data_IF_738330491100
#
_entry.id   IF_738330491100
#
_cell.length_a   1.000
_cell.length_b   1.000
_cell.length_c   1.000
_cell.angle_alpha   90.00
_cell.angle_beta   90.00
_cell.angle_gamma   90.00
#
_symmetry.space_group_name_H-M   'P 1'
#
loop_
_entity.id
_entity.type
_entity.pdbx_description
1 polymer ?
#
# COMPACT_ATOMS: atom_id res chain seq x y z
N UNK A 1 -8.75 35.90 -6.30
CA UNK A 1 -8.10 35.55 -7.38
C UNK A 1 -7.33 35.29 -8.41
N UNK A 2 -7.51 36.99 -8.98
CA UNK A 2 -6.43 37.57 -10.08
C UNK A 2 -5.10 37.10 -9.22
N UNK A 3 -5.05 37.89 -7.71
CA UNK A 3 -3.78 37.87 -7.42
C UNK A 3 -2.46 36.46 -7.22
N UNK A 4 -3.44 35.86 -6.83
CA UNK A 4 -3.34 34.39 -6.38
C UNK A 4 -2.34 33.77 -8.27
N UNK A 5 -3.24 33.97 -9.28
CA UNK A 5 -2.97 33.50 -10.42
C UNK A 5 -2.02 34.63 -10.99
N UNK A 6 -1.14 35.83 -10.63
CA UNK A 6 -0.64 36.82 -11.02
C UNK A 6 1.15 35.99 -10.26
N UNK A 7 0.76 35.19 -9.76
CA UNK A 7 2.08 34.57 -8.77
C UNK A 7 2.86 33.39 -9.22
N UNK A 8 1.26 32.86 -10.45
CA UNK A 8 2.09 31.51 -10.83
C UNK A 8 2.91 31.53 -12.47
N UNK A 9 4.04 30.70 -12.23
CA UNK A 9 4.77 30.92 -13.11
C UNK A 9 4.25 30.57 -14.48
N UNK A 10 4.58 31.04 -15.74
CA UNK A 10 3.70 30.89 -17.11
C UNK A 10 3.88 29.51 -17.89
N UNK A 11 4.99 28.65 -17.60
CA UNK A 11 5.71 27.74 -17.70
C UNK A 11 4.55 26.94 -17.05
N UNK A 12 4.49 27.11 -15.72
CA UNK A 12 3.69 26.17 -14.85
C UNK A 12 2.37 26.13 -14.95
N UNK A 13 1.38 27.22 -15.23
CA UNK A 13 0.36 27.59 -15.64
C UNK A 13 -0.29 26.71 -17.09
N UNK A 14 0.63 26.56 -17.92
CA UNK A 14 0.90 25.93 -19.09
C UNK A 14 0.48 24.59 -19.39
N UNK A 15 1.15 24.02 -18.33
CA UNK A 15 1.36 22.64 -17.93
C UNK A 15 0.30 22.40 -17.29
N UNK A 16 -0.25 23.12 -16.31
CA UNK A 16 -1.67 22.90 -15.72
C UNK A 16 -3.15 22.90 -16.30
N UNK A 17 -2.94 23.21 -17.43
CA UNK A 17 -3.96 24.07 -18.18
C UNK A 17 -4.08 22.55 -19.12
N UNK A 18 -2.85 21.79 -19.31
CA UNK A 18 -3.40 20.82 -20.61
C UNK A 18 -3.95 19.35 -20.05
N UNK A 19 -3.96 18.89 -18.89
CA UNK A 19 -4.90 17.63 -18.32
C UNK A 19 -6.25 18.49 -18.01
N UNK A 20 -6.70 19.63 -18.13
CA UNK A 20 -7.64 20.25 -17.79
C UNK A 20 -8.60 19.97 -19.78
N UNK A 21 -7.61 20.12 -20.29
CA UNK A 21 -8.21 20.42 -21.60
C UNK A 21 -8.02 18.94 -22.49
N UNK A 22 -7.82 17.89 -21.71
CA UNK A 22 -7.90 16.44 -21.97
C UNK A 22 -6.73 15.93 -22.24
N UNK A 23 -5.27 16.66 -22.40
CA UNK A 23 -3.90 16.29 -22.58
C UNK A 23 -2.46 16.10 -21.93
N UNK A 24 -1.90 15.00 -22.17
CA UNK A 24 -1.09 14.44 -21.02
C UNK A 24 -0.18 15.11 -20.08
N UNK A 25 0.59 15.45 -19.79
CA UNK A 25 1.76 15.58 -19.40
C UNK A 25 2.53 14.80 -19.26
N UNK A 26 3.97 15.77 -19.78
CA UNK A 26 5.46 14.66 -20.43
C UNK A 26 6.15 14.17 -19.11
N UNK A 27 7.22 13.87 -19.09
CA UNK A 27 8.29 13.59 -17.59
C UNK A 27 8.89 14.58 -17.87
N UNK A 28 8.81 16.12 -18.36
CA UNK A 28 10.07 16.90 -18.39
C UNK A 28 8.93 17.70 -17.52
N UNK A 29 7.56 18.04 -18.10
CA UNK A 29 6.77 18.69 -17.86
C UNK A 29 6.21 18.38 -16.14
N UNK A 30 5.94 17.07 -15.91
CA UNK A 30 6.03 16.31 -14.52
C UNK A 30 7.12 16.84 -13.41
N UNK A 31 7.95 16.53 -14.08
CA UNK A 31 9.61 17.08 -13.47
C UNK A 31 9.29 18.78 -12.65
N UNK A 32 9.00 19.46 -13.84
CA UNK A 32 8.76 20.87 -13.54
C UNK A 32 7.30 21.18 -12.62
N UNK A 33 6.46 19.96 -12.43
CA UNK A 33 5.24 20.15 -11.43
C UNK A 33 5.74 20.19 -10.26
N UNK A 34 6.94 18.77 -9.83
CA UNK A 34 7.35 18.62 -8.70
C UNK A 34 8.22 20.00 -8.02
N UNK A 35 8.70 21.02 -8.66
CA UNK A 35 8.86 21.90 -8.18
C UNK A 35 8.28 23.22 -7.86
N UNK A 36 7.14 23.28 -7.97
CA UNK A 36 6.22 23.78 -7.64
C UNK A 36 6.03 24.58 -6.49
N UNK A 37 6.12 26.13 -5.62
CA UNK A 37 6.36 26.51 -4.56
C UNK A 37 5.14 27.93 -4.50
N UNK A 38 4.85 28.05 -3.30
CA UNK A 38 4.06 28.87 -3.46
C UNK A 38 2.67 29.53 -3.98
N UNK A 39 2.31 30.71 -4.86
CA UNK A 39 1.39 30.49 -5.75
C UNK A 39 1.47 29.17 -6.20
N UNK A 40 2.15 28.74 -7.29
CA UNK A 40 2.51 27.27 -8.21
C UNK A 40 1.81 26.27 -7.37
N UNK A 41 2.29 25.76 -5.84
CA UNK A 41 1.81 24.96 -5.08
C UNK A 41 0.03 25.17 -5.16
N UNK A 42 -0.27 26.31 -4.64
CA UNK A 42 -1.82 26.21 -4.59
C UNK A 42 -2.64 26.41 -5.86
N UNK A 43 -1.75 26.65 -6.93
CA UNK A 43 -2.44 26.55 -8.33
C UNK A 43 -2.13 24.85 -8.60
N UNK A 44 -1.27 24.11 -8.27
CA UNK A 44 -0.98 22.64 -8.45
C UNK A 44 -2.14 21.79 -7.92
N UNK A 45 -2.48 22.11 -6.28
CA UNK A 45 -3.39 21.52 -5.36
C UNK A 45 -4.56 21.61 -6.08
N UNK A 46 -5.22 23.10 -6.39
CA UNK A 46 -6.80 23.43 -7.32
C UNK A 46 -6.94 22.51 -8.64
N UNK A 47 -5.88 22.69 -9.25
CA UNK A 47 -6.10 21.46 -10.53
C UNK A 47 -5.96 20.27 -10.47
N UNK A 48 -5.07 19.52 -9.43
CA UNK A 48 -5.20 18.16 -9.07
C UNK A 48 -7.09 18.00 -8.30
N UNK A 49 -7.03 18.55 -7.44
CA UNK A 49 -8.61 18.74 -6.77
C UNK A 49 -9.81 18.83 -8.01
N UNK A 50 -9.70 19.55 -8.76
CA UNK A 50 -10.57 19.77 -10.14
C UNK A 50 -10.60 18.53 -10.93
N UNK A 51 -9.42 17.85 -11.17
CA UNK A 51 -9.22 16.94 -11.96
C UNK A 51 -9.87 15.47 -11.36
N UNK A 52 -9.65 15.53 -9.60
CA UNK A 52 -10.12 14.93 -8.70
C UNK A 52 -11.87 14.49 -8.74
N UNK A 53 -11.90 15.82 -8.67
CA UNK A 53 -13.57 16.33 -9.08
C UNK A 53 -14.46 15.91 -10.39
N UNK A 54 -13.94 15.80 -11.23
CA UNK A 54 -14.37 14.98 -12.39
C UNK A 54 -14.69 14.10 -12.74
N UNK A 55 -13.63 13.06 -12.48
CA UNK A 55 -13.79 11.58 -12.37
C UNK A 55 -14.48 10.88 -11.34
N UNK A 56 -14.35 11.55 -9.63
CA UNK A 56 -14.60 11.15 -8.53
C UNK A 56 -16.22 11.77 -8.25
N UNK A 57 -16.43 13.10 -8.35
CA UNK A 57 -17.46 13.59 -7.87
C UNK A 57 -16.71 14.19 -6.50
N UNK A 58 -17.93 14.38 -5.75
CA UNK A 58 -17.86 14.51 -4.09
C UNK A 58 -16.98 13.26 -3.08
N UNK A 59 -16.90 12.10 -3.61
CA UNK A 59 -16.71 10.95 -3.17
C UNK A 59 -15.42 10.66 -2.80
N UNK A 60 -15.01 10.32 -1.71
CA UNK A 60 -13.95 9.80 -1.03
C UNK A 60 -14.06 8.61 -0.57
N UNK A 61 -13.50 7.67 -0.95
CA UNK A 61 -13.54 6.30 -0.57
C UNK A 61 -12.82 5.75 0.65
N UNK A 62 -12.81 4.35 1.52
CA UNK A 62 -12.12 3.77 2.23
C UNK A 62 -12.76 2.50 2.38
N UNK A 63 -11.87 1.17 2.84
CA UNK A 63 -12.33 0.20 3.17
C UNK A 63 -12.06 -0.30 4.22
N UNK A 64 -12.70 -1.28 4.95
CA UNK A 64 -12.65 -2.16 6.02
C UNK A 64 -11.75 -3.29 5.34
N UNK A 65 -10.73 -3.43 5.85
CA UNK A 65 -9.71 -4.52 6.12
C UNK A 65 -8.95 -4.94 7.23
N UNK A 66 -7.59 -5.94 6.96
CA UNK A 66 -7.16 -6.35 8.04
C UNK A 66 -5.93 -6.51 7.26
N UNK A 67 -4.38 -6.23 7.51
CA UNK A 67 -3.00 -6.59 7.28
C UNK A 67 -2.90 -7.84 8.09
N UNK A 68 -2.22 -9.10 7.32
CA UNK A 68 -2.18 -10.42 7.96
C UNK A 68 -0.75 -10.54 7.03
N UNK A 69 0.87 -9.88 7.68
CA UNK A 69 1.52 -10.51 7.69
C UNK A 69 1.93 -11.68 8.38
N UNK A 70 2.61 -13.17 7.63
CA UNK A 70 2.25 -13.93 8.35
C UNK A 70 3.71 -14.49 8.73
N UNK A 71 4.42 -13.82 8.29
CA UNK A 71 6.11 -14.25 8.80
C UNK A 71 6.55 -12.12 8.10
N UNK A 72 7.75 -12.35 9.32
CA UNK A 72 8.78 -11.16 8.73
C UNK A 72 10.16 -12.08 8.56
N UNK A 73 10.50 -12.87 8.18
CA UNK A 73 11.98 -13.98 7.88
C UNK A 73 11.75 -13.56 6.39
N UNK A 74 13.00 -13.03 5.79
CA UNK A 74 13.14 -12.71 4.46
C UNK A 74 14.62 -12.62 4.17
N UNK A 75 15.13 -13.23 2.95
CA UNK A 75 16.39 -13.43 2.16
C UNK A 75 16.98 -12.25 1.88
N UNK A 76 15.63 -10.78 1.76
CA UNK A 76 15.95 -9.98 0.88
C UNK A 76 16.67 -8.66 1.86
N UNK A 77 17.70 -7.87 1.84
CA UNK A 77 18.70 -7.37 2.82
C UNK A 77 17.83 -5.59 2.04
N UNK A 78 16.55 -5.58 2.20
CA UNK A 78 15.87 -3.96 1.80
C UNK A 78 16.61 -3.17 2.67
N UNK A 79 17.55 -1.75 2.49
CA UNK A 79 17.88 -0.79 2.84
C UNK A 79 16.58 0.20 3.38
N UNK A 80 15.62 -0.19 2.80
CA UNK A 80 14.51 0.70 3.86
C UNK A 80 13.40 0.10 4.77
N UNK A 81 13.74 -1.14 4.67
CA UNK A 81 13.19 -2.15 5.61
C UNK A 81 13.18 -2.60 6.96
N UNK A 82 12.53 -2.15 7.37
CA UNK A 82 12.50 -2.21 9.43
C UNK A 82 11.87 -3.71 9.96
N UNK A 83 10.94 -4.09 8.72
CA UNK A 83 10.26 -5.28 9.28
C UNK A 83 10.73 -6.12 9.16
N UNK A 84 11.54 -6.41 7.69
CA UNK A 84 12.31 -8.16 7.66
C UNK A 84 13.17 -8.11 8.42
N UNK A 85 13.23 -9.57 9.25
CA UNK A 85 14.27 -10.41 9.80
C UNK A 85 15.11 -11.45 8.82
N UNK A 86 16.32 -11.31 9.66
CA UNK A 86 17.29 -12.37 9.01
C UNK A 86 16.99 -14.02 9.46
N UNK A 87 17.09 -14.84 8.95
CA UNK A 87 16.70 -15.93 9.56
C UNK A 87 17.06 -16.72 10.61
N UNK A 88 18.31 -15.99 11.19
CA UNK A 88 19.00 -16.19 12.26
C UNK A 88 18.50 -15.39 13.28
N UNK A 89 17.67 -14.50 13.00
CA UNK A 89 17.70 -13.20 14.15
C UNK A 89 16.33 -14.40 15.08
N UNK A 90 16.49 -13.85 16.72
CA UNK A 90 15.26 -13.99 17.10
C UNK A 90 13.99 -13.59 16.87
N UNK A 91 14.30 -12.63 16.80
CA UNK A 91 12.76 -12.03 16.41
C UNK A 91 11.91 -12.59 15.00
N UNK A 92 12.38 -13.55 14.35
CA UNK A 92 12.49 -13.76 12.96
C UNK A 92 10.65 -14.91 13.81
N UNK A 93 9.37 -14.19 12.98
CA UNK A 93 8.35 -15.21 13.46
C UNK A 93 7.67 -16.07 12.09
N UNK A 94 7.13 -17.03 12.17
CA UNK A 94 6.22 -17.23 11.01
C UNK A 94 4.84 -18.12 11.92
N UNK A 95 3.71 -17.31 11.55
CA UNK A 95 2.47 -17.76 11.45
C UNK A 95 2.28 -19.19 10.99
N UNK A 96 1.36 -19.72 12.46
CA UNK A 96 0.58 -21.38 12.08
C UNK A 96 -0.49 -20.75 11.12
N UNK A 97 -1.00 -21.46 10.12
CA UNK A 97 -2.20 -21.41 9.47
C UNK A 97 -3.21 -21.34 10.30
N UNK A 98 -3.52 -22.37 11.63
CA UNK A 98 -4.76 -21.67 11.98
C UNK A 98 -4.92 -20.49 12.68
N UNK A 99 -4.21 -19.98 12.85
CA UNK A 99 -3.68 -18.39 13.57
C UNK A 99 -3.91 -17.22 12.47
N UNK A 100 -3.82 -17.47 11.22
CA UNK A 100 -3.87 -16.80 9.53
C UNK A 100 -5.36 -17.01 9.53
N UNK A 101 -5.69 -17.98 9.91
CA UNK A 101 -7.70 -18.15 9.06
C UNK A 101 -8.16 -17.21 10.21
N UNK A 102 -7.93 -17.68 11.55
CA UNK A 102 -8.12 -16.68 12.33
C UNK A 102 -8.24 -15.20 12.67
N UNK A 103 -7.19 -15.05 12.15
CA UNK A 103 -7.50 -13.39 12.14
C UNK A 103 -8.22 -12.68 10.81
N UNK A 104 -8.21 -13.62 9.62
CA UNK A 104 -8.91 -13.54 8.66
C UNK A 104 -10.13 -13.71 8.65
N UNK A 105 -10.71 -14.64 9.67
CA UNK A 105 -12.14 -14.70 10.10
C UNK A 105 -12.60 -13.79 10.91
N UNK A 106 -11.83 -13.35 12.21
CA UNK A 106 -12.26 -12.09 13.01
C UNK A 106 -12.34 -10.51 12.35
N UNK A 107 -11.40 -10.52 11.08
CA UNK A 107 -11.93 -8.91 10.39
C UNK A 107 -13.17 -9.49 9.66
N UNK A 108 -13.85 -10.10 9.26
CA UNK A 108 -14.80 -10.58 8.86
C UNK A 108 -15.81 -10.02 9.91
N UNK A 109 -15.68 -11.02 10.54
CA UNK A 109 -16.64 -10.39 11.84
C UNK A 109 -16.81 -9.13 12.35
N UNK A 110 -15.86 -8.43 12.06
CA UNK A 110 -15.69 -6.71 12.53
C UNK A 110 -16.24 -6.17 11.28
N UNK A 111 -16.26 -6.99 9.76
CA UNK A 111 -16.96 -6.10 8.72
C UNK A 111 -16.20 -6.15 7.66
N UNK A 112 -14.78 -6.19 7.52
CA UNK A 112 -13.60 -6.25 6.99
C UNK A 112 -14.04 -6.99 5.38
N UNK A 113 -14.00 -6.55 3.87
CA UNK A 113 -14.08 -7.34 2.89
C UNK A 113 -12.83 -7.77 2.31
N UNK A 114 -11.68 -6.94 2.75
CA UNK A 114 -10.20 -7.66 2.42
C UNK A 114 -9.71 -8.08 3.48
N UNK A 115 -9.01 -8.95 2.84
CA UNK A 115 -7.32 -9.37 3.71
C UNK A 115 -6.22 -9.30 2.98
N UNK A 116 -5.74 -8.49 3.40
CA UNK A 116 -4.30 -8.01 2.83
C UNK A 116 -3.52 -9.28 3.39
N UNK A 117 -2.77 -9.81 2.87
CA UNK A 117 -1.76 -10.48 2.42
C UNK A 117 -0.61 -11.05 2.32
N UNK A 118 0.17 -10.71 2.95
CA UNK A 118 2.23 -10.38 2.85
C UNK A 118 3.27 -10.91 3.19
N UNK A 119 4.25 -11.36 3.16
CA UNK A 119 5.05 -12.43 3.66
C UNK A 119 6.47 -11.65 3.27
N UNK A 120 7.43 -11.45 4.55
CA UNK A 120 9.05 -11.83 4.36
C UNK A 120 8.82 -13.21 2.76
N UNK A 121 10.28 -13.43 2.87
CA UNK A 121 10.95 -14.08 1.75
C UNK A 121 11.68 -15.69 2.64
N UNK A 122 11.07 -16.26 3.34
CA UNK A 122 11.67 -17.42 3.98
C UNK A 122 12.54 -17.92 3.35
N UNK A 123 13.69 -18.67 3.71
CA UNK A 123 14.55 -19.44 2.88
C UNK A 123 13.91 -20.65 2.84
N UNK A 124 14.46 -21.34 1.57
CA UNK A 124 13.72 -22.98 1.52
C UNK A 124 11.93 -23.20 1.47
N UNK A 125 11.76 -21.98 1.40
CA UNK A 125 10.00 -21.78 1.46
C UNK A 125 9.89 -22.53 0.27
N UNK A 126 8.49 -23.76 0.86
CA UNK A 126 7.60 -24.25 -0.08
C UNK A 126 7.46 -23.70 -1.30
N UNK A 127 7.26 -24.20 -2.94
CA UNK A 127 6.75 -23.39 -3.70
C UNK A 127 5.42 -23.18 -4.02
N UNK A 128 4.71 -23.82 -3.35
CA UNK A 128 3.10 -23.72 -3.72
C UNK A 128 2.53 -23.03 -2.47
N UNK A 129 3.10 -22.36 -1.29
CA UNK A 129 3.16 -22.07 -0.22
C UNK A 129 2.38 -21.09 -0.17
N UNK A 130 2.14 -19.84 -1.05
CA UNK A 130 0.74 -18.82 -1.38
C UNK A 130 -0.13 -19.11 -2.44
N UNK A 131 -0.11 -19.91 -2.64
CA UNK A 131 -1.16 -20.99 -3.50
C UNK A 131 -2.07 -21.57 -2.56
N UNK A 132 -1.47 -22.63 -1.78
CA UNK A 132 -1.94 -23.66 -0.56
C UNK A 132 -2.85 -22.58 0.16
N UNK A 133 -1.94 -21.26 1.10
CA UNK A 133 -2.31 -20.54 2.15
C UNK A 133 -4.35 -19.96 1.63
N UNK A 134 -3.77 -19.61 -0.04
CA UNK A 134 -5.11 -18.71 -0.76
C UNK A 134 -6.15 -19.52 -0.85
N UNK A 135 -5.86 -20.73 -1.32
CA UNK A 135 -7.03 -21.92 -1.44
C UNK A 135 -7.68 -21.96 0.15
N UNK A 136 -7.08 -22.18 1.49
CA UNK A 136 -6.98 -22.69 2.46
C UNK A 136 -7.69 -21.51 3.07
N UNK A 137 -7.37 -19.75 3.02
CA UNK A 137 -7.99 -19.10 3.17
C UNK A 137 -9.89 -19.25 2.86
N UNK A 138 -10.03 -19.26 1.17
CA UNK A 138 -10.87 -19.63 0.57
C UNK A 138 -11.82 -20.39 0.65
N UNK A 139 -11.64 -21.47 1.34
CA UNK A 139 -12.46 -22.53 1.94
C UNK A 139 -12.99 -22.05 3.43
N UNK A 140 -12.25 -21.52 3.88
CA UNK A 140 -13.11 -20.95 5.13
C UNK A 140 -14.04 -19.60 4.98
N UNK A 141 -13.15 -19.03 4.38
CA UNK A 141 -13.85 -17.19 4.12
C UNK A 141 -14.29 -17.31 1.69
N UNK A 142 -15.04 -18.27 1.67
CA UNK A 142 -15.12 -17.52 0.22
C UNK A 142 -15.41 -16.32 -0.02
N UNK A 143 -16.12 -15.65 0.44
CA UNK A 143 -16.29 -14.28 0.35
C UNK A 143 -15.81 -13.09 0.60
N UNK A 144 -14.49 -13.30 1.20
CA UNK A 144 -13.32 -12.31 1.44
C UNK A 144 -12.34 -11.95 0.30
N UNK A 145 -12.26 -10.69 -0.10
CA UNK A 145 -11.11 -10.38 -0.91
C UNK A 145 -10.37 -11.10 -0.96
N UNK A 146 -9.44 -11.57 -1.65
CA UNK A 146 -7.93 -11.66 -0.53
C UNK A 146 -6.72 -10.99 -1.37
N UNK A 147 -6.28 -10.19 -0.75
CA UNK A 147 -5.09 -8.81 -1.79
C UNK A 147 -3.89 -9.54 -1.40
N UNK A 148 -2.93 -10.26 -2.34
CA UNK A 148 -2.19 -10.74 -1.91
C UNK A 148 -1.35 -11.14 -3.12
N UNK A 149 -0.35 -11.58 -3.53
CA UNK A 149 0.91 -11.38 -2.50
C UNK A 149 1.95 -10.71 -3.57
N UNK A 150 2.92 -9.34 -3.11
CA UNK A 150 3.45 -8.52 -4.00
C UNK A 150 4.21 -9.52 -5.22
N UNK A 151 4.62 -8.95 -6.50
CA UNK A 151 5.25 -9.04 -7.13
C UNK A 151 6.55 -10.23 -6.79
N UNK A 152 7.35 -9.51 -5.78
CA UNK A 152 8.39 -10.11 -5.19
C UNK A 152 8.09 -11.74 -4.87
N UNK A 153 6.91 -11.84 -4.01
CA UNK A 153 6.28 -12.76 -3.34
C UNK A 153 5.95 -13.85 -4.57
N UNK A 154 5.63 -13.30 -6.04
CA UNK A 154 4.95 -14.06 -6.68
C UNK A 154 6.13 -14.79 -7.41
N UNK A 155 7.26 -13.61 -8.22
CA UNK A 155 8.48 -14.30 -8.53
C UNK A 155 9.32 -15.09 -7.76
N UNK A 156 8.83 -14.94 -6.29
CA UNK A 156 9.89 -16.18 -5.53
C UNK A 156 8.99 -17.41 -5.68
N UNK A 157 7.98 -17.36 -5.73
CA UNK A 157 6.72 -18.70 -5.35
C UNK A 157 6.86 -19.28 -6.80
N UNK A 158 7.22 -18.91 -8.12
CA UNK A 158 7.34 -19.03 -9.11
C UNK A 158 8.77 -20.21 -9.18
N UNK A 159 9.90 -19.15 -8.83
CA UNK A 159 11.08 -19.76 -9.07
C UNK A 159 11.27 -20.85 -7.56
N UNK A 160 10.76 -20.88 -6.84
CA UNK A 160 10.69 -22.26 -6.03
C UNK A 160 9.55 -23.36 -6.46
N UNK A 161 8.63 -22.72 -6.61
CA UNK A 161 7.96 -24.11 -7.95
C UNK A 161 8.90 -24.94 -9.35
N UNK A 162 10.17 -24.11 -9.53
CA UNK A 162 10.13 -24.34 -10.93
C UNK A 162 9.51 -23.73 -11.94
N UNK A 163 8.35 -23.48 -11.85
CA UNK A 163 7.64 -22.85 -12.68
C UNK A 163 7.64 -21.78 -13.33
N UNK A 164 7.00 -21.00 -14.16
CA UNK A 164 6.69 -19.52 -14.78
C UNK A 164 6.01 -18.89 -13.83
N UNK A 165 6.18 -17.79 -13.94
CA UNK A 165 5.29 -16.69 -13.49
C UNK A 165 3.97 -17.06 -13.88
N UNK A 166 3.86 -17.04 -15.42
CA UNK A 166 2.35 -17.41 -15.83
C UNK A 166 1.49 -18.46 -15.05
N UNK A 167 2.16 -19.48 -15.10
CA UNK A 167 1.85 -20.74 -14.30
C UNK A 167 1.63 -20.65 -13.18
N UNK A 168 2.03 -19.97 -12.21
CA UNK A 168 2.44 -19.48 -10.83
C UNK A 168 0.62 -18.76 -10.72
N UNK A 169 0.64 -17.62 -11.48
CA UNK A 169 0.01 -16.42 -11.14
C UNK A 169 -1.51 -17.00 -11.18
N UNK A 170 -1.25 -17.83 -12.47
CA UNK A 170 -3.19 -19.29 -12.55
C UNK A 170 -3.14 -20.31 -11.72
N UNK A 171 -2.25 -20.66 -11.17
CA UNK A 171 -2.51 -21.08 -9.40
C UNK A 171 -2.97 -20.26 -8.39
N UNK A 172 -2.53 -19.55 -8.58
CA UNK A 172 -2.64 -18.13 -7.22
C UNK A 172 -4.51 -17.79 -7.79
N UNK A 173 -5.10 -17.27 -9.16
CA UNK A 173 -6.38 -17.14 -10.10
C UNK A 173 -7.59 -18.62 -9.45
N UNK A 174 -6.84 -19.65 -9.58
CA UNK A 174 -7.69 -20.81 -9.38
C UNK A 174 -7.45 -21.20 -8.14
N UNK A 175 -6.90 -20.53 -6.97
CA UNK A 175 -7.31 -21.21 -5.52
C UNK A 175 -7.57 -19.56 -4.99
N UNK A 176 -7.92 -18.52 -5.73
CA UNK A 176 -9.22 -17.56 -5.40
C UNK A 176 -8.60 -16.38 -4.98
N UNK A 177 -7.54 -15.77 -5.13
CA UNK A 177 -6.95 -14.86 -4.99
C UNK A 177 -7.59 -13.65 -5.76
N UNK A 178 -7.86 -12.45 -5.52
CA UNK A 178 -8.67 -11.38 -5.62
C UNK A 178 -7.93 -10.04 -6.38
N UNK A 179 -6.57 -10.14 -6.43
CA UNK A 179 -5.71 -8.87 -6.31
C UNK A 179 -4.31 -8.97 -5.92
N UNK A 180 -3.42 -8.52 -6.72
CA UNK A 180 -2.16 -8.34 -6.23
C UNK A 180 -1.44 -7.00 -5.72
N UNK A 181 -0.79 -6.86 -4.13
CA UNK A 181 -0.72 -5.60 -4.31
C UNK A 181 0.37 -4.78 -5.08
N UNK A 182 0.33 -4.20 -6.00
CA UNK A 182 1.62 -3.13 -6.58
C UNK A 182 3.25 -2.93 -5.83
N UNK A 183 2.60 -2.87 -4.93
CA UNK A 183 3.93 -3.17 -3.93
C UNK A 183 5.86 -3.88 -4.59
N UNK A 184 7.09 -3.62 -4.15
CA UNK A 184 8.43 -3.60 -4.86
C UNK A 184 8.34 -3.29 -5.60
N UNK A 185 7.59 -2.09 -6.46
CA UNK A 185 7.81 -1.21 -7.10
C UNK A 185 8.84 0.21 -6.54
N UNK A 186 8.45 0.43 -5.69
CA UNK A 186 9.86 1.53 -4.90
C UNK A 186 10.05 2.26 -5.78
N UNK A 187 10.65 2.83 -6.57
CA UNK A 187 11.00 3.37 -7.90
C UNK A 187 10.95 2.93 -8.92
N UNK A 188 10.57 2.71 -9.86
CA UNK A 188 10.81 1.84 -11.07
C UNK A 188 12.15 2.00 -12.19
N UNK A 189 12.98 2.74 -11.52
CA UNK A 189 14.49 3.11 -11.78
C UNK A 189 15.38 2.00 -11.91
N UNK A 190 15.64 1.47 -12.32
CA UNK A 190 17.44 -0.11 -12.06
C UNK A 190 18.13 0.64 -11.25
N UNK A 191 18.67 1.92 -11.90
CA UNK A 191 19.91 2.40 -11.22
C UNK A 191 19.35 2.84 -9.59
N UNK A 192 18.53 3.38 -9.31
CA UNK A 192 17.75 3.73 -7.90
C UNK A 192 17.79 2.50 -7.03
N UNK A 193 16.78 1.61 -7.99
CA UNK A 193 16.64 0.23 -6.65
C UNK A 193 18.16 -0.28 -6.51
N UNK A 194 19.17 -0.51 -7.40
CA UNK A 194 20.42 -1.25 -6.93
C UNK A 194 20.78 -0.08 -5.54
N UNK A 195 20.93 0.94 -5.64
CA UNK A 195 21.00 1.51 -4.18
C UNK A 195 20.54 1.49 -2.94
N UNK A 196 18.96 0.96 -3.00
CA UNK A 196 18.08 0.90 -1.79
C UNK A 196 17.49 -0.40 -1.95
N UNK A 197 17.65 -0.89 -2.76
CA UNK A 197 17.20 -2.86 -2.63
C UNK A 197 17.92 -3.47 -3.69
N UNK A 198 19.37 -3.59 -3.23
CA UNK A 198 20.14 -4.94 -3.96
C UNK A 198 19.48 -6.07 -3.99
N UNK A 199 19.78 -6.61 -4.92
CA UNK A 199 19.13 -7.87 -5.35
C UNK A 199 17.38 -8.37 -4.90
N UNK A 200 16.91 -7.23 -4.85
CA UNK A 200 15.52 -7.27 -5.25
C UNK A 200 15.30 -7.74 -6.66
N UNK A 201 13.73 -7.65 -6.81
CA UNK A 201 13.41 -8.19 -8.51
C UNK A 201 13.58 -6.93 -8.96
N UNK A 202 13.72 -6.75 -10.25
CA UNK A 202 14.23 -6.18 -11.50
C UNK A 202 13.33 -5.11 -11.74
N UNK A 203 13.40 -3.84 -12.35
CA UNK A 203 11.57 -3.15 -13.16
C UNK A 203 11.33 -4.12 -14.23
N UNK A 204 12.66 -4.96 -15.02
CA UNK A 204 11.73 -5.59 -15.74
C UNK A 204 10.82 -6.94 -15.27
N UNK A 205 11.33 -7.78 -14.51
CA UNK A 205 10.78 -8.79 -13.70
C UNK A 205 9.19 -8.04 -12.76
N UNK A 206 9.47 -6.90 -12.40
CA UNK A 206 8.43 -6.38 -11.64
C UNK A 206 7.00 -6.25 -13.15
N UNK A 207 7.63 -5.67 -14.30
CA UNK A 207 6.27 -5.51 -15.45
C UNK A 207 6.33 -6.97 -15.77
N UNK A 208 6.88 -7.68 -15.68
CA UNK A 208 6.64 -8.84 -16.48
C UNK A 208 5.60 -9.29 -15.63
N UNK A 209 5.60 -9.37 -14.39
CA UNK A 209 4.60 -9.88 -13.08
C UNK A 209 3.28 -9.18 -13.37
N UNK A 210 3.40 -8.22 -13.40
CA UNK A 210 2.29 -7.41 -13.35
C UNK A 210 1.86 -7.12 -14.63
N UNK A 211 2.24 -7.20 -16.02
CA UNK A 211 1.54 -7.37 -17.15
C UNK A 211 1.41 -8.80 -17.42
N UNK A 212 1.49 -9.71 -16.51
CA UNK A 212 0.91 -11.18 -16.76
C UNK A 212 -0.21 -10.99 -15.74
N UNK A 213 -0.16 -10.86 -14.64
CA UNK A 213 -1.39 -10.70 -13.41
C UNK A 213 -2.76 -10.50 -14.51
N UNK A 214 -2.62 -9.27 -14.77
CA UNK A 214 -3.41 -8.17 -15.98
C UNK A 214 -3.50 -8.95 -16.92
N UNK A 215 -3.29 -9.62 -17.81
CA UNK A 215 -3.49 -10.66 -19.12
C UNK A 215 -4.08 -11.80 -18.43
N UNK A 216 -3.92 -12.28 -16.87
CA UNK A 216 -4.39 -13.49 -16.80
C UNK A 216 -5.99 -12.87 -15.93
N UNK A 217 -6.23 -11.66 -16.07
CA UNK A 217 -7.27 -10.98 -15.61
C UNK A 217 -7.61 -10.60 -13.52
N UNK A 218 -6.31 -10.77 -13.24
CA UNK A 218 -5.54 -10.37 -11.85
C UNK A 218 -5.54 -9.01 -11.78
N UNK A 219 -6.53 -7.96 -11.00
CA UNK A 219 -6.67 -6.50 -11.13
C UNK A 219 -4.78 -6.42 -10.31
N UNK A 220 -4.07 -5.25 -9.99
CA UNK A 220 -3.18 -5.21 -9.27
C UNK A 220 -3.55 -3.25 -8.67
N UNK A 221 -2.73 -3.16 -7.65
CA UNK A 221 -2.77 -1.94 -7.41
C UNK A 221 -1.37 -1.47 -7.70
N UNK A 222 -0.73 0.00 -7.78
CA UNK A 222 0.28 0.49 -7.80
C UNK A 222 1.05 1.25 -6.71
N UNK A 223 2.42 1.15 -6.84
CA UNK A 223 2.93 2.19 -5.76
C UNK A 223 4.31 2.97 -5.89
N UNK A 224 4.33 4.01 -5.23
CA UNK A 224 5.43 4.48 -4.84
C UNK A 224 6.37 4.74 -3.63
N UNK A 225 7.77 4.54 -3.91
CA UNK A 225 8.06 4.72 -2.17
C UNK A 225 9.11 5.98 -2.75
N UNK A 226 8.50 7.10 -1.83
CA UNK A 226 9.52 8.41 -1.98
C UNK A 226 9.81 9.38 -1.19
N UNK A 227 11.13 10.24 -1.35
CA UNK A 227 11.45 10.92 -0.36
C UNK A 227 12.99 10.32 0.55
N UNK A 228 13.10 9.28 -0.02
CA UNK A 228 14.86 8.67 -0.49
C UNK A 228 15.72 9.30 -0.97
N UNK A 229 16.57 8.76 -2.13
CA UNK A 229 17.72 9.05 -2.48
C UNK A 229 17.41 9.81 -4.39
N UNK A 230 15.74 9.73 -4.78
CA UNK A 230 15.48 9.92 -5.80
C UNK A 230 14.62 10.56 -6.27
N UNK A 231 15.24 11.32 -7.65
CA UNK A 231 14.68 12.95 -7.78
C UNK A 231 13.42 13.27 -8.46
N UNK A 232 13.34 14.51 -8.37
CA UNK A 232 11.50 14.77 -9.38
C UNK A 232 11.26 13.92 -10.30
N UNK A 233 12.50 13.78 -11.03
CA UNK A 233 12.28 13.08 -12.79
C UNK A 233 12.39 11.35 -12.84
N UNK A 234 12.82 10.81 -11.65
CA UNK A 234 12.51 9.48 -11.14
C UNK A 234 11.07 9.36 -10.95
N UNK A 235 10.90 10.54 -10.16
CA UNK A 235 9.37 10.65 -9.70
C UNK A 235 8.27 10.33 -11.00
N UNK A 236 8.27 11.48 -11.77
CA UNK A 236 7.50 12.26 -12.94
C UNK A 236 7.71 10.73 -13.66
N UNK A 237 8.64 10.16 -14.33
CA UNK A 237 9.17 9.02 -15.32
C UNK A 237 8.55 7.32 -14.32
N UNK A 238 8.26 7.45 -13.18
CA UNK A 238 7.60 6.22 -12.54
C UNK A 238 6.34 6.15 -12.66
N UNK A 239 5.82 7.35 -12.49
CA UNK A 239 3.98 7.53 -13.10
C UNK A 239 4.05 7.87 -14.56
N UNK A 240 4.69 7.97 -15.30
CA UNK A 240 4.51 7.56 -17.01
C UNK A 240 4.71 6.79 -17.05
N UNK A 241 5.31 5.84 -16.56
CA UNK A 241 5.72 3.88 -16.97
C UNK A 241 4.30 3.61 -15.85
N UNK A 242 3.61 3.70 -15.31
CA UNK A 242 3.06 3.32 -14.48
C UNK A 242 1.81 3.55 -15.50
N UNK A 243 1.45 4.88 -16.08
CA UNK A 243 0.31 5.42 -17.12
C UNK A 243 0.41 4.70 -18.41
N UNK A 244 2.00 3.93 -18.72
CA UNK A 244 2.11 3.80 -20.05
C UNK A 244 1.78 1.85 -19.56
N UNK A 245 1.93 1.27 -18.70
CA UNK A 245 1.23 -0.28 -18.40
C UNK A 245 -0.55 0.09 -18.56
N UNK A 246 -0.63 1.09 -18.14
CA UNK A 246 -2.24 1.02 -17.42
C UNK A 246 -2.99 1.08 -19.36
N UNK A 247 -2.50 1.98 -19.90
CA UNK A 247 -3.10 2.20 -21.14
C UNK A 247 -2.74 0.61 -22.27
N UNK A 248 -1.44 0.11 -21.73
CA UNK A 248 -1.54 -1.22 -22.68
C UNK A 248 -2.36 -2.16 -21.96
N UNK A 249 -2.70 -2.66 -20.38
CA UNK A 249 -3.39 -3.60 -19.98
C UNK A 249 -4.36 -3.07 -19.44
N UNK A 250 -4.69 -2.20 -18.78
CA UNK A 250 -6.20 -1.68 -17.94
C UNK A 250 -6.38 -2.45 -16.41
N UNK A 251 -5.65 -3.02 -15.91
CA UNK A 251 -5.56 -3.53 -14.85
C UNK A 251 -4.79 -3.21 -13.40
N UNK A 252 -4.51 -1.72 -13.60
CA UNK A 252 -4.49 -0.84 -12.19
C UNK A 252 -5.51 -0.72 -11.68
N UNK A 253 -5.63 -0.92 -10.48
CA UNK A 253 -6.87 -0.39 -9.76
C UNK A 253 -6.82 1.04 -9.09
N UNK A 254 -5.81 1.61 -8.70
CA UNK A 254 -5.53 2.67 -7.82
C UNK A 254 -3.80 2.82 -7.38
N UNK A 255 -3.57 4.33 -7.71
CA UNK A 255 -1.97 4.41 -7.34
C UNK A 255 -1.95 5.12 -5.75
N UNK A 256 -1.12 4.20 -4.93
CA UNK A 256 -0.89 4.54 -3.87
C UNK A 256 0.66 5.46 -3.41
N UNK A 257 0.89 6.50 -3.04
CA UNK A 257 2.01 7.37 -2.84
C UNK A 257 1.98 6.66 -1.23
N UNK A 258 3.70 6.62 -1.21
CA UNK A 258 4.05 6.16 0.20
C UNK A 258 5.60 6.77 0.40
N UNK A 259 5.30 7.75 1.21
CA UNK A 259 6.29 8.67 1.95
C UNK A 259 7.50 7.64 2.67
N UNK A 260 8.80 8.18 2.36
CA UNK A 260 9.83 7.11 2.99
C UNK A 260 10.03 7.10 4.71
N UNK A 261 9.96 6.41 5.74
CA UNK A 261 9.79 6.29 6.59
C UNK A 261 11.05 5.72 7.07
N UNK A 262 12.11 6.71 7.64
CA UNK A 262 13.96 6.55 7.63
C UNK A 262 13.67 6.15 9.27
N UNK A 263 13.06 6.56 10.09
CA UNK A 263 13.70 6.41 11.71
C UNK A 263 14.28 4.89 11.92
N UNK A 264 13.86 4.19 11.96
CA UNK A 264 14.16 2.60 11.97
C UNK A 264 15.16 2.10 10.55
N UNK A 265 14.88 2.57 9.28
CA UNK A 265 15.23 2.20 7.97
C UNK A 265 16.93 2.06 8.11
N UNK A 266 17.15 0.86 7.83
CA UNK A 266 18.59 0.30 7.05
C UNK A 266 19.70 1.49 7.22
N UNK A 267 19.18 2.03 5.63
CA UNK A 267 19.86 3.02 5.04
C UNK A 267 20.50 4.31 4.86
N UNK A 268 18.93 4.40 6.11
CA UNK A 268 19.35 5.98 7.18
C UNK A 268 19.79 5.69 8.05
N UNK A 269 19.99 4.74 8.75
CA UNK A 269 20.63 4.52 10.21
C UNK A 269 21.82 4.28 9.99
N UNK A 270 22.35 3.37 8.71
CA UNK A 270 23.71 3.11 8.74
C UNK A 270 24.16 4.44 7.50
N UNK A 271 23.71 5.06 7.17
CA UNK A 271 24.14 6.09 6.52
C UNK A 271 24.45 5.40 4.63
N UNK A 272 24.20 4.59 4.34
CA UNK A 272 24.49 4.50 3.34
C UNK A 272 24.68 4.98 2.06
N UNK A 273 24.58 6.03 1.68
CA UNK A 273 24.53 6.96 0.66
C UNK A 273 24.38 8.86 1.64
N UNK A 274 25.14 9.46 1.12
CA UNK A 274 24.95 11.05 1.33
C UNK A 274 24.28 11.43 0.70
N UNK A 275 23.77 10.74 -0.64
CA UNK A 275 22.24 11.73 -1.06
C UNK A 275 20.71 11.20 -0.13
N UNK A 276 21.32 10.29 1.18
CA UNK A 276 19.81 10.16 1.13
C UNK A 276 19.30 11.13 2.34
N UNK A 277 18.07 11.08 2.39
CA UNK A 277 17.21 11.95 3.01
C UNK A 277 16.01 10.95 4.10
N UNK A 278 15.64 12.17 4.90
CA UNK A 278 14.44 11.77 6.12
C UNK A 278 13.57 11.41 5.78
N UNK A 279 13.08 11.27 3.89
CA UNK A 279 11.70 11.34 3.87
C UNK A 279 11.55 12.54 3.37
N UNK A 280 9.85 12.03 3.11
CA UNK A 280 9.43 13.64 2.00
C UNK A 280 9.01 15.07 3.06
N UNK A 281 9.19 16.27 2.88
CA UNK A 281 8.41 17.24 3.22
C UNK A 281 6.77 16.98 3.72
N UNK A 282 6.12 17.92 3.96
CA UNK A 282 4.55 17.67 4.45
C UNK A 282 4.49 19.06 2.53
N UNK A 283 5.16 19.29 1.90
CA UNK A 283 4.88 20.35 0.84
C UNK A 283 5.55 19.29 -0.53
N UNK A 284 6.36 18.13 -0.37
CA UNK A 284 6.61 17.21 -1.18
C UNK A 284 5.33 16.15 -1.20
N UNK A 285 5.02 15.70 0.32
CA UNK A 285 3.49 14.83 0.18
C UNK A 285 2.54 15.36 -1.00
N UNK A 286 2.32 16.79 -0.73
CA UNK A 286 1.67 17.49 -1.32
C UNK A 286 1.58 17.34 -2.27
N UNK A 287 2.84 18.00 -3.22
CA UNK A 287 3.25 17.60 -4.94
C UNK A 287 2.72 16.31 -5.18
N UNK A 288 3.93 15.10 -4.42
CA UNK A 288 3.61 13.92 -4.98
C UNK A 288 2.06 13.29 -5.15
N UNK A 289 1.16 13.62 -4.73
CA UNK A 289 -0.75 13.55 -4.62
C UNK A 289 -0.94 14.34 -6.34
N UNK A 290 -0.65 15.73 -5.46
CA UNK A 290 -1.40 16.35 -7.02
C UNK A 290 -0.32 16.10 -8.55
N UNK A 291 0.38 16.15 -8.51
CA UNK A 291 1.07 15.44 -9.79
C UNK A 291 0.66 14.26 -10.13
N UNK A 292 0.39 13.36 -9.36
CA UNK A 292 0.08 11.88 -9.45
C UNK A 292 -0.87 11.84 -10.45
N UNK A 293 -2.13 12.90 -9.52
CA UNK A 293 -4.01 13.17 -10.17
C UNK A 293 -3.35 13.51 -11.22
N UNK A 294 -2.56 14.49 -11.56
CA UNK A 294 -2.57 15.39 -12.87
C UNK A 294 -1.94 14.42 -13.89
N UNK A 295 -0.75 13.41 -13.76
CA UNK A 295 -0.09 12.93 -14.90
C UNK A 295 -0.83 11.51 -15.06
N UNK A 296 -1.63 11.16 -13.95
CA UNK A 296 -2.47 9.97 -14.05
C UNK A 296 -4.19 9.96 -14.47
N UNK A 297 -4.28 11.34 -14.84
CA UNK A 297 -5.53 11.62 -15.28
C UNK A 297 -6.70 10.63 -16.15
N UNK A 298 -7.99 10.11 -16.14
CA UNK A 298 -7.87 9.49 -17.63
C UNK A 298 -7.67 7.72 -17.37
N UNK A 299 -6.68 7.39 -16.70
CA UNK A 299 -6.20 6.43 -16.46
C UNK A 299 -6.16 5.29 -15.27
N UNK A 300 -5.41 6.04 -14.32
CA UNK A 300 -5.68 5.65 -12.99
C UNK A 300 -6.33 6.30 -11.72
N UNK A 301 -7.71 6.72 -11.98
CA UNK A 301 -8.73 7.50 -11.23
C UNK A 301 -8.66 7.43 -9.52
N UNK A 302 -7.85 6.44 -9.21
CA UNK A 302 -7.75 6.25 -7.59
C UNK A 302 -6.78 6.32 -7.12
N UNK A 303 -6.56 7.14 -6.45
CA UNK A 303 -5.51 7.80 -5.20
C UNK A 303 -5.92 7.99 -4.29
N UNK A 304 -5.04 7.33 -3.37
CA UNK A 304 -5.24 6.77 -1.85
C UNK A 304 -4.12 7.63 -1.56
N UNK A 305 -4.75 8.37 -0.31
CA UNK A 305 -3.41 8.71 0.83
C UNK A 305 -3.01 7.94 1.64
N UNK A 306 -1.86 7.27 2.22
CA UNK A 306 -1.57 6.40 3.02
C UNK A 306 -1.71 6.77 4.70
N UNK A 307 -2.89 6.53 5.11
CA UNK A 307 -2.70 7.58 6.49
C UNK A 307 -1.89 7.62 7.57
N UNK A 308 -1.61 5.83 7.21
CA UNK A 308 -0.11 5.25 8.67
C UNK A 308 1.12 6.10 8.27
N UNK A 309 1.65 6.55 7.26
CA UNK A 309 2.81 7.79 6.84
C UNK A 309 2.33 9.22 7.13
N UNK A 310 1.02 9.27 6.56
CA UNK A 310 1.01 10.76 6.52
C UNK A 310 0.23 11.52 7.96
N UNK A 311 -0.23 10.78 8.48
CA UNK A 311 -1.13 11.18 10.04
C UNK A 311 -3.03 11.71 9.08
N UNK A 312 -3.45 12.22 10.24
CA UNK A 312 -4.66 12.22 10.19
C UNK A 312 -5.00 13.81 9.23
N UNK A 313 -3.96 15.01 9.17
CA UNK A 313 -4.18 15.89 9.50
C UNK A 313 -4.02 16.19 8.06
N UNK A 314 -3.08 15.69 7.58
CA UNK A 314 -2.03 15.79 6.25
C UNK A 314 -2.90 15.23 4.96
N UNK A 315 -3.61 13.49 5.82
CA UNK A 315 -4.71 12.95 5.05
C UNK A 315 -5.96 13.76 4.78
N UNK A 316 -6.43 14.89 5.48
CA UNK A 316 -7.48 15.31 4.99
C UNK A 316 -6.85 16.65 4.49
N UNK A 317 -5.76 16.95 4.48
CA UNK A 317 -5.35 18.39 2.98
C UNK A 317 -5.16 17.33 1.93
N UNK A 318 -4.44 16.37 2.01
CA UNK A 318 -4.46 15.84 0.44
C UNK A 318 -6.04 15.18 -0.14
N UNK A 319 -7.35 15.09 0.75
CA UNK A 319 -8.22 15.22 -0.42
C UNK A 319 -8.59 16.57 -1.00
N UNK A 320 -7.66 17.34 -1.17
CA UNK A 320 -7.95 18.96 -1.14
C UNK A 320 -6.48 19.00 -2.63
N UNK A 321 -6.15 18.07 -2.71
CA UNK A 321 -4.57 18.05 -3.83
C UNK A 321 -4.79 16.74 -4.72
N UNK A 322 -5.74 16.24 -4.96
CA UNK A 322 -6.04 15.04 -6.08
C UNK A 322 -6.34 13.64 -5.21
N UNK A 323 -6.29 13.53 -4.09
CA UNK A 323 -6.76 12.41 -3.46
C UNK A 323 -8.35 11.58 -3.58
N UNK A 324 -8.84 10.94 -3.16
CA UNK A 324 -10.05 10.64 -3.24
C UNK A 324 -10.18 9.22 -2.38
N UNK A 325 -9.05 8.69 -1.70
CA UNK A 325 -9.31 7.31 -0.87
C UNK A 325 -8.56 7.85 0.11
N UNK A 326 -8.83 7.21 1.09
CA UNK A 326 -8.19 7.71 2.60
C UNK A 326 -7.75 5.99 3.05
N UNK A 327 -7.77 4.94 2.00
CA UNK A 327 -7.01 3.98 2.65
C UNK A 327 -8.20 2.93 3.56
N UNK A 328 -7.28 2.02 3.95
CA UNK A 328 -7.92 0.80 4.65
C UNK A 328 -8.26 1.23 6.43
N UNK A 329 -9.20 0.54 6.98
CA UNK A 329 -8.95 0.49 8.44
C UNK A 329 -7.67 -0.09 8.68
N UNK A 330 -6.93 -0.80 8.17
CA UNK A 330 -5.99 -1.19 8.04
C UNK A 330 -5.30 -2.37 9.78
N UNK A 331 -6.69 -3.57 10.43
CA UNK A 331 -6.50 -3.63 11.38
C UNK A 331 -5.06 -4.57 11.78
N UNK A 332 -4.17 -4.00 12.66
CA UNK A 332 -2.94 -4.58 12.76
C UNK A 332 -1.82 -4.32 12.06
N UNK A 333 -1.91 -3.15 11.35
CA UNK A 333 -0.50 -2.67 10.54
C UNK A 333 0.71 -2.57 11.10
N UNK A 334 1.49 -3.23 10.83
CA UNK A 334 2.84 -3.51 11.78
C UNK A 334 3.95 -3.29 10.70
N UNK A 335 3.93 -2.90 9.07
CA UNK A 335 5.33 -2.64 8.26
C UNK A 335 5.29 -1.16 8.42
N UNK A 336 4.53 -0.05 8.61
CA UNK A 336 5.16 1.29 8.56
C UNK A 336 5.48 1.73 10.50
N UNK A 337 4.36 1.01 11.23
CA UNK A 337 4.80 0.90 12.93
C UNK A 337 6.19 -0.18 12.79
N UNK A 338 6.79 -0.84 12.10
CA UNK A 338 7.98 -1.17 12.35
C UNK A 338 9.01 -0.17 11.95
N UNK A 339 8.67 0.63 10.97
CA UNK A 339 9.59 1.29 10.48
C UNK A 339 10.10 2.61 11.27
N UNK A 340 8.88 3.17 12.42
CA UNK A 340 8.46 4.01 13.23
C UNK A 340 7.31 5.22 12.85
N UNK A 341 6.53 4.38 12.16
CA UNK A 341 5.64 5.32 11.88
C UNK A 341 4.57 5.47 13.48
N UNK A 342 4.09 6.36 13.81
CA UNK A 342 3.07 7.01 14.81
C UNK A 342 1.94 7.16 14.98
N UNK A 343 1.36 6.93 13.74
CA UNK A 343 -0.50 7.13 13.57
C UNK A 343 -0.95 6.12 13.72
N UNK A 344 -0.45 4.59 14.20
CA UNK A 344 -1.33 3.91 14.84
C UNK A 344 -1.61 2.64 13.99
N UNK A 345 -2.21 1.13 14.54
CA UNK A 345 -2.26 0.21 13.56
C UNK A 345 -3.83 -0.22 13.42
N UNK A 346 -4.62 0.73 13.30
CA UNK A 346 -6.43 1.00 13.26
C UNK A 346 -6.60 2.23 12.95
N UNK A 347 -7.65 2.27 12.39
CA UNK A 347 -8.69 3.79 12.13
C UNK A 347 -9.90 2.87 12.24
N UNK A 348 -10.84 2.90 13.04
CA UNK A 348 -11.82 3.01 12.83
C UNK A 348 -12.99 3.17 11.58
N UNK A 349 -14.00 2.72 11.31
CA UNK A 349 -14.94 3.36 10.04
C UNK A 349 -15.40 5.12 10.25
N UNK A 350 -15.58 5.22 11.73
CA UNK A 350 -16.51 6.65 12.37
C UNK A 350 -15.63 7.95 11.98
N UNK A 351 -13.95 7.28 12.17
CA UNK A 351 -13.19 8.35 12.22
C UNK A 351 -12.53 8.61 10.81
N UNK A 352 -12.27 7.63 9.91
CA UNK A 352 -12.54 7.57 8.37
C UNK A 352 -13.50 8.51 7.84
N UNK A 353 -14.35 8.45 8.04
CA UNK A 353 -15.95 8.77 7.58
C UNK A 353 -15.95 10.25 8.08
N UNK A 354 -15.50 10.60 9.61
CA UNK A 354 -15.38 12.01 10.10
C UNK A 354 -14.24 12.74 9.68
N UNK A 355 -13.33 11.98 9.03
CA UNK A 355 -12.44 13.11 8.25
C UNK A 355 -12.04 13.43 7.08
N UNK A 356 -13.21 12.66 6.58
CA UNK A 356 -13.98 12.87 4.50
C UNK A 356 -15.03 14.04 5.16
N UNK A 357 -15.58 13.82 6.00
CA UNK A 357 -16.92 14.96 6.07
C UNK A 357 -15.86 16.32 6.75
N UNK A 358 -14.84 16.07 7.43
CA UNK A 358 -14.91 17.07 7.79
C UNK A 358 -14.08 18.28 6.78
N UNK A 359 -13.36 17.45 5.83
CA UNK A 359 -12.76 18.05 4.35
C UNK A 359 -13.61 18.29 3.21
N UNK A 360 -15.35 18.34 3.52
CA UNK A 360 -16.13 18.89 2.84
C UNK A 360 -16.42 17.50 1.58
N UNK A 361 -16.15 16.23 2.06
CA UNK A 361 -16.77 15.36 1.15
C UNK A 361 -17.38 14.61 1.46
N UNK A 362 -17.93 13.50 0.66
CA UNK A 362 -18.91 12.08 0.77
C UNK A 362 -18.03 11.08 1.15
N UNK A 363 -18.52 10.38 2.40
CA UNK A 363 -17.59 9.35 2.56
C UNK A 363 -18.64 8.37 1.86
N UNK A 364 -17.65 6.96 1.38
CA UNK A 364 -18.33 5.90 0.75
C UNK A 364 -17.43 4.59 1.06
N UNK A 365 -17.73 3.48 1.24
CA UNK A 365 -17.21 2.29 1.80
C UNK A 365 -16.95 1.66 0.15
N UNK A 366 -15.82 1.34 0.34
CA UNK A 366 -15.58 0.24 -0.72
C UNK A 366 -15.17 -1.01 -0.89
N UNK A 367 -15.25 -1.89 -2.27
CA UNK A 367 -15.03 -3.03 -2.05
C UNK A 367 -13.11 -2.93 -2.66
N UNK A 368 -12.44 -3.96 -2.52
CA UNK A 368 -10.82 -3.25 -2.51
C UNK A 368 -10.89 -2.97 -4.21
N UNK A 369 -11.53 -3.38 -5.20
CA UNK A 369 -11.86 -2.99 -6.67
C UNK A 369 -12.81 -2.09 -6.55
N UNK A 370 -12.89 -1.01 -5.97
CA UNK A 370 -13.18 0.02 -5.95
C UNK A 370 -14.98 0.10 -6.25
N UNK A 371 -15.58 -1.11 -6.00
CA UNK A 371 -17.07 -1.25 -6.64
C UNK A 371 -17.75 -0.45 -4.87
N UNK A 372 -18.66 0.67 -5.09
CA UNK A 372 -19.36 1.60 -3.88
C UNK A 372 -20.30 -0.11 -3.26
N UNK A 373 -19.17 0.15 -2.01
CA UNK A 373 -21.01 -0.82 -0.99
C UNK A 373 -21.83 0.23 -0.29
N UNK A 374 -21.18 0.95 0.37
CA UNK A 374 -22.20 2.00 1.11
C UNK A 374 -21.55 3.34 0.75
N UNK A 375 -22.80 4.62 1.22
CA UNK A 375 -23.02 5.84 -0.04
C UNK A 375 -23.38 6.51 1.97
N UNK A 376 -22.45 7.26 2.81
CA UNK A 376 -22.88 7.58 3.83
C UNK A 376 -22.86 8.90 4.47
N UNK A 377 -24.34 9.72 3.49
CA UNK A 377 -25.02 10.75 3.46
C UNK A 377 -25.10 11.40 4.60
N UNK A 378 -25.23 10.22 5.25
CA UNK A 378 -25.80 11.52 6.85
C UNK A 378 -24.60 9.97 8.28
N UNK A 379 -24.44 9.80 9.01
CA UNK A 379 -23.95 9.34 9.94
C UNK A 379 -24.20 8.30 10.47
N UNK A 380 -24.51 6.78 10.62
CA UNK A 380 -25.25 5.65 11.48
C UNK A 380 -25.21 6.53 13.10
N UNK A 381 -26.54 6.26 13.01
CA UNK A 381 -26.71 6.09 14.67
C UNK A 381 -26.14 5.63 15.79
N UNK A 382 -25.86 3.64 15.00
CA UNK A 382 -25.21 2.71 15.90
C UNK A 382 -23.62 2.89 15.25
N UNK A 383 -23.03 2.59 16.07
CA UNK A 383 -21.42 2.41 15.73
C UNK A 383 -21.06 0.72 15.01
N UNK A 384 -20.12 0.70 14.13
CA UNK A 384 -20.10 -0.42 13.28
C UNK A 384 -19.47 -1.32 13.80
N UNK A 385 -19.45 -2.77 14.24
CA UNK A 385 -18.57 -3.78 14.51
C UNK A 385 -16.96 -3.52 15.10
N UNK A 386 -16.39 -2.57 13.88
CA UNK A 386 -14.98 -2.29 14.12
C UNK A 386 -14.96 -1.09 15.04
N UNK A 387 -15.86 0.27 14.94
CA UNK A 387 -15.96 1.15 15.95
C UNK A 387 -15.70 0.73 17.38
N UNK A 388 -16.62 -0.32 17.45
CA UNK A 388 -16.98 -0.96 19.04
C UNK A 388 -15.77 -1.70 19.40
N UNK A 389 -14.91 -2.77 18.48
CA UNK A 389 -13.34 -3.15 18.82
C UNK A 389 -12.35 -2.25 18.94
N UNK A 390 -12.13 -1.11 17.86
CA UNK A 390 -10.90 -0.35 18.23
C UNK A 390 -11.21 0.58 19.60
N UNK A 391 -12.16 0.40 20.60
CA UNK A 391 -11.78 1.01 21.74
C UNK A 391 -11.13 0.03 22.66
N UNK A 392 -10.73 -0.98 21.88
CA UNK A 392 -10.37 -2.07 22.65
C UNK A 392 -8.84 -2.93 22.23
N UNK A 393 -7.81 -1.94 21.80
CA UNK A 393 -6.87 -2.80 20.73
C UNK A 393 -5.85 -3.42 21.36
N UNK A 394 -6.35 -3.79 22.20
CA UNK A 394 -5.72 -5.10 22.90
C UNK A 394 -5.79 -6.16 22.48
N UNK A 395 -7.08 -6.42 21.84
CA UNK A 395 -7.63 -7.48 21.42
C UNK A 395 -6.98 -8.17 20.52
N UNK A 396 -6.56 -6.91 19.35
CA UNK A 396 -5.32 -7.29 18.26
C UNK A 396 -4.16 -7.54 18.46
N UNK A 397 -3.56 -7.91 19.33
CA UNK A 397 -2.50 -7.60 19.80
C UNK A 397 -1.40 -6.77 19.04
N UNK A 398 -0.39 -6.30 19.50
CA UNK A 398 0.91 -5.87 18.64
C UNK A 398 1.87 -6.68 17.84
N UNK A 399 2.54 -6.53 17.15
CA UNK A 399 3.88 -6.89 16.30
C UNK A 399 5.33 -6.87 17.33
N UNK A 400 5.01 -6.37 18.22
CA UNK A 400 6.27 -5.76 19.25
C UNK A 400 5.95 -6.89 20.23
N UNK A 401 4.80 -7.51 20.73
CA UNK A 401 4.59 -8.90 21.41
C UNK A 401 4.57 -10.06 20.64
N UNK A 402 4.16 -9.82 19.38
CA UNK A 402 4.03 -11.25 18.56
C UNK A 402 6.02 -11.83 18.71
N UNK A 403 6.85 -10.50 18.29
CA UNK A 403 8.51 -11.16 17.78
C UNK A 403 8.98 -11.40 19.38
N UNK A 404 7.88 -11.84 20.43
CA UNK A 404 8.56 -12.04 22.00
C UNK A 404 8.15 -13.48 22.33
N UNK A 405 7.14 -13.54 21.45
CA UNK A 405 6.69 -15.01 21.74
C UNK A 405 7.61 -16.19 20.70
N UNK A 406 7.81 -17.08 21.58
CA UNK A 406 8.36 -18.26 21.71
C UNK A 406 7.50 -19.01 20.51
N UNK A 407 6.49 -19.37 20.84
CA UNK A 407 6.02 -20.31 19.92
C UNK A 407 5.48 -19.86 18.36
N UNK A 408 5.55 -18.71 18.10
CA UNK A 408 5.72 -18.47 16.85
C UNK A 408 6.89 -18.10 16.22
N UNK A 409 8.30 -18.75 16.63
CA UNK A 409 9.54 -18.36 16.32
C UNK A 409 9.78 -19.15 15.06
N UNK A 410 10.21 -18.68 14.39
CA UNK A 410 11.19 -18.97 12.73
C UNK A 410 12.18 -19.88 13.18
N UNK A 411 12.01 -21.29 13.33
CA UNK A 411 12.85 -22.54 13.52
C UNK A 411 13.42 -23.07 12.03
N UNK A 412 13.32 -22.55 10.80
CA UNK A 412 13.51 -23.23 9.69
C UNK A 412 12.26 -23.92 8.87
N UNK A 413 10.85 -23.50 9.22
CA UNK A 413 9.67 -23.29 8.45
C UNK A 413 9.61 -23.39 7.16
N UNK A 414 9.15 -23.96 6.33
CA UNK A 414 9.43 -24.41 4.85
C UNK A 414 7.91 -23.25 4.47
N UNK A 415 6.99 -23.63 5.11
CA UNK A 415 5.24 -23.54 5.69
C UNK A 415 5.18 -23.77 6.48
N UNK A 416 3.62 -22.83 6.73
CA UNK A 416 2.92 -22.46 7.84
C UNK A 416 2.88 -23.60 8.67
N UNK A 417 2.95 -24.07 9.87
CA UNK A 417 2.60 -25.36 10.43
C UNK A 417 0.88 -25.31 10.55
N UNK A 418 0.39 -26.57 10.60
CA UNK A 418 -1.37 -26.24 9.95
C UNK A 418 -2.07 -25.98 11.55
N UNK A 419 -1.32 -26.59 12.62
CA UNK A 419 -1.80 -25.94 13.89
C UNK A 419 -0.59 -25.54 14.76
N UNK A 420 -1.32 -24.32 15.50
CA UNK A 420 -0.15 -24.20 16.48
C UNK A 420 -1.22 -23.01 17.44
N UNK A 421 -0.60 -22.51 18.45
CA UNK A 421 -1.45 -21.50 19.31
C UNK A 421 -1.82 -20.40 18.90
N UNK A 422 -3.00 -19.99 18.85
CA UNK A 422 -3.75 -18.27 18.47
C UNK A 422 -2.67 -17.66 19.43
N UNK A 423 -2.59 -16.31 19.00
CA UNK A 423 -2.35 -15.11 19.29
C UNK A 423 -2.53 -15.18 20.54
N UNK A 424 -4.18 -15.20 21.09
CA UNK A 424 -4.31 -14.80 22.93
C UNK A 424 -4.04 -16.25 23.31
N UNK A 425 -3.95 -17.66 22.77
CA UNK A 425 -3.45 -18.55 23.81
C UNK A 425 -2.09 -18.32 23.52
N UNK A 426 -0.99 -17.85 22.83
CA UNK A 426 0.00 -17.75 23.10
C UNK A 426 0.48 -16.96 24.28
N UNK A 427 -0.28 -15.74 24.51
CA UNK A 427 -0.26 -14.69 25.47
C UNK A 427 -0.44 -14.80 26.47
N UNK A 428 -1.65 -15.79 26.68
CA UNK A 428 -2.16 -16.04 27.81
C UNK A 428 -1.25 -17.18 28.54
N UNK A 429 -0.77 -18.06 27.58
CA UNK A 429 0.75 -19.19 28.04
C UNK A 429 1.76 -18.05 28.85
N UNK A 430 1.96 -17.22 27.92
CA UNK A 430 3.62 -16.07 28.05
C UNK A 430 3.07 -15.64 29.40
N UNK A 431 1.75 -15.53 30.64
CA UNK A 431 1.76 -14.62 31.44
C UNK A 431 1.98 -15.41 32.45
N UNK A 432 1.84 -16.87 32.32
CA UNK A 432 1.53 -17.85 33.51
C UNK A 432 2.90 -18.80 33.99
#
# INVERSE_FOLDING_TARGET
MESLLSGVPADIARILAKPLEGSEVTVEEGTRLFEADGAALLALMATADELRRQVNGDRVTYVVNRNINFTNVCIKRCGFCAFSRDFREEEGYFLPLNEIVRRAREAVDLGATEVCIQAGLPPKMEGSLYIDLTRELKAELPDVHIHGFSPEEVLYGAVRSRGSIEDYLRGLRDAGVGSLPGTSAEILNQPVRDRIAPGRITVDQWTDVITTAHRLGIPTTSTIMFGHVETNEHRAAHLAYLRDIQKATGGFTEFVPLSFVHAEAPMFVKQMSDEMRPGATGAEVVRMHAVARIMLHGWIDNIQCSWVKEGPKLAQLLLTAGCNDVGGTLINESISTAAGASYGQLVPPSELRRWIRDAGRLPVERTTLYETRRVYEVEPAEPEPLDLAAAHPERFGSYRELIKLEAFRYEGQRAPDLEGPTLPEALAAAQG
#
